data_IF_842278501154
#
_entry.id   IF_842278501154
#
_cell.length_a   1.000
_cell.length_b   1.000
_cell.length_c   1.000
_cell.angle_alpha   90.00
_cell.angle_beta   90.00
_cell.angle_gamma   90.00
#
_symmetry.space_group_name_H-M   'P 1'
#
loop_
_entity.id
_entity.type
_entity.pdbx_description
1 polymer ?
#
# COMPACT_ATOMS: atom_id res chain seq x y z
N UNK A 1 -25.52 28.40 2.48
CA UNK A 1 -26.33 28.33 3.94
C UNK A 1 -25.36 27.09 4.46
N UNK A 2 -24.86 26.89 5.22
CA UNK A 2 -24.14 25.77 5.39
C UNK A 2 -25.26 24.94 6.74
N UNK A 3 -25.42 24.02 7.11
CA UNK A 3 -26.02 23.57 8.27
C UNK A 3 -25.14 22.42 8.92
N UNK A 4 -24.75 22.46 10.12
CA UNK A 4 -23.82 21.80 10.46
C UNK A 4 -24.81 20.12 11.42
N UNK A 5 -24.34 19.19 10.67
CA UNK A 5 -24.90 17.98 10.57
C UNK A 5 -24.85 17.17 11.41
N UNK A 6 -23.57 17.63 11.68
CA UNK A 6 -22.82 16.68 13.19
C UNK A 6 -22.90 16.93 14.72
N UNK A 7 -22.95 18.42 14.65
CA UNK A 7 -23.21 18.73 16.39
C UNK A 7 -24.72 19.19 16.62
N UNK A 8 -25.28 20.43 16.06
CA UNK A 8 -26.46 21.27 16.82
C UNK A 8 -26.99 21.81 15.57
N UNK A 9 -27.20 21.11 14.59
CA UNK A 9 -28.00 21.43 13.45
C UNK A 9 -27.77 23.48 13.12
N UNK A 10 -26.68 24.34 13.51
CA UNK A 10 -26.70 25.61 13.39
C UNK A 10 -27.06 26.16 12.09
N UNK A 11 -26.87 27.00 11.78
CA UNK A 11 -26.86 27.35 10.75
C UNK A 11 -26.06 28.80 10.36
N UNK A 12 -25.41 28.42 9.68
CA UNK A 12 -24.39 29.51 9.27
C UNK A 12 -24.83 29.90 7.81
N UNK A 13 -24.96 31.68 7.76
CA UNK A 13 -24.87 32.00 6.54
C UNK A 13 -23.85 32.51 6.13
N UNK A 14 -23.53 31.41 4.88
CA UNK A 14 -21.93 31.64 4.39
C UNK A 14 -21.74 32.97 3.27
N UNK A 15 -23.16 33.47 2.62
CA UNK A 15 -23.25 34.43 1.50
C UNK A 15 -24.67 35.01 1.91
N UNK A 16 -24.62 36.15 1.97
CA UNK A 16 -26.08 37.17 1.76
C UNK A 16 -27.22 36.94 0.36
N UNK A 17 -26.36 36.53 -0.97
CA UNK A 17 -27.11 35.79 -1.89
C UNK A 17 -26.26 35.06 -2.40
N UNK A 18 -26.52 34.29 -4.07
CA UNK A 18 -26.05 33.01 -4.77
C UNK A 18 -25.06 33.51 -5.18
N UNK A 19 -25.36 35.46 -5.85
CA UNK A 19 -23.98 35.49 -6.58
C UNK A 19 -22.75 36.03 -5.72
N UNK A 20 -22.89 36.19 -4.87
CA UNK A 20 -21.72 36.49 -3.74
C UNK A 20 -21.14 35.32 -3.03
N UNK A 21 -22.21 34.42 -3.22
CA UNK A 21 -21.71 32.75 -2.98
C UNK A 21 -20.50 32.51 -3.85
N UNK A 22 -20.91 32.64 -5.46
CA UNK A 22 -20.30 32.18 -6.96
C UNK A 22 -18.88 33.36 -6.43
N UNK A 23 -19.18 34.59 -6.72
CA UNK A 23 -17.81 35.42 -6.63
C UNK A 23 -16.88 35.12 -5.31
N UNK A 24 -17.44 34.55 -4.24
CA UNK A 24 -16.18 34.24 -2.89
C UNK A 24 -16.04 32.95 -3.04
N UNK A 25 -16.40 31.91 -4.89
CA UNK A 25 -15.25 30.97 -4.74
C UNK A 25 -14.22 32.02 -5.21
N UNK A 26 -12.75 31.16 -4.60
CA UNK A 26 -11.73 31.07 -5.36
C UNK A 26 -11.45 30.35 -6.19
N UNK A 27 -9.98 30.31 -6.84
CA UNK A 27 -9.79 29.38 -7.65
C UNK A 27 -9.45 27.74 -7.44
N UNK A 28 -9.38 26.91 -8.13
CA UNK A 28 -8.93 25.50 -7.05
C UNK A 28 -7.40 25.75 -6.86
N UNK A 29 -6.39 26.49 -7.65
CA UNK A 29 -5.02 26.67 -7.30
C UNK A 29 -4.72 27.59 -5.89
N UNK A 30 -5.81 27.77 -5.58
CA UNK A 30 -5.79 28.14 -3.94
C UNK A 30 -5.82 27.09 -2.67
N UNK A 31 -6.03 25.81 -3.69
CA UNK A 31 -6.15 24.43 -3.06
C UNK A 31 -5.35 23.52 -3.21
N UNK A 32 -4.28 23.92 -4.63
CA UNK A 32 -3.39 23.08 -5.06
C UNK A 32 -2.45 22.95 -3.99
N UNK A 33 -2.82 21.68 -3.26
CA UNK A 33 -1.25 21.46 -2.10
C UNK A 33 -0.44 19.91 -2.83
N UNK A 34 -0.53 19.63 -4.02
CA UNK A 34 -0.04 18.48 -5.02
C UNK A 34 1.64 18.29 -4.75
N UNK A 35 2.73 19.41 -4.29
CA UNK A 35 3.73 19.53 -4.35
C UNK A 35 3.70 18.73 -2.31
N UNK A 36 3.36 19.66 -1.67
CA UNK A 36 3.25 19.32 -0.22
C UNK A 36 2.57 17.86 0.03
N UNK A 37 1.75 17.86 -0.61
CA UNK A 37 1.21 16.02 -0.48
C UNK A 37 2.15 14.99 -1.38
N UNK A 38 2.47 15.17 -2.03
CA UNK A 38 3.92 14.81 -2.84
C UNK A 38 4.87 14.76 -1.86
N UNK A 39 5.67 15.82 -1.11
CA UNK A 39 6.77 15.62 -0.37
C UNK A 39 6.18 15.03 1.03
N UNK A 40 4.91 14.40 1.32
CA UNK A 40 4.82 13.96 2.63
C UNK A 40 4.52 12.37 1.94
N UNK A 41 4.01 12.14 0.78
CA UNK A 41 3.85 10.96 0.47
C UNK A 41 5.85 10.55 0.06
N UNK A 42 6.45 11.34 -0.46
CA UNK A 42 8.20 10.91 -0.10
C UNK A 42 8.87 10.52 1.10
N UNK A 43 8.14 11.34 2.24
CA UNK A 43 8.63 11.52 3.67
C UNK A 43 8.21 10.05 3.89
N UNK A 44 6.62 9.43 3.88
CA UNK A 44 5.95 8.05 4.61
C UNK A 44 7.01 7.21 3.80
N UNK A 45 7.23 7.49 2.45
CA UNK A 45 7.94 6.04 1.91
C UNK A 45 9.29 5.75 2.49
N UNK A 46 10.06 6.58 2.47
CA UNK A 46 11.18 6.76 2.90
C UNK A 46 11.65 6.46 4.15
N UNK A 47 10.80 7.43 5.41
CA UNK A 47 10.99 7.06 6.37
C UNK A 47 10.34 7.05 7.31
N UNK A 48 9.45 6.78 6.63
CA UNK A 48 7.96 5.76 7.65
C UNK A 48 8.48 4.33 8.21
N UNK A 49 7.99 4.20 9.60
CA UNK A 49 8.10 2.91 10.20
C UNK A 49 7.43 1.76 9.32
N UNK A 50 7.83 1.14 9.14
CA UNK A 50 7.65 -0.32 8.72
C UNK A 50 6.28 -0.87 9.44
N UNK A 51 5.48 -1.60 8.99
CA UNK A 51 4.66 -2.62 9.61
C UNK A 51 5.72 -3.81 10.53
N UNK A 52 4.89 -4.16 11.92
CA UNK A 52 5.21 -5.72 12.76
C UNK A 52 5.93 -6.63 11.55
N UNK A 53 4.22 -6.58 10.92
CA UNK A 53 4.43 -8.02 9.79
C UNK A 53 5.92 -7.90 9.06
N UNK A 54 5.97 -6.94 8.15
CA UNK A 54 6.81 -6.33 7.25
C UNK A 54 8.15 -6.75 7.93
N UNK A 55 8.42 -6.50 9.15
CA UNK A 55 9.75 -6.24 10.31
C UNK A 55 10.08 -7.69 10.07
N UNK A 56 9.06 -8.26 10.76
CA UNK A 56 9.29 -9.84 10.65
C UNK A 56 9.60 -10.70 9.61
N UNK A 57 8.84 -10.45 8.42
CA UNK A 57 9.13 -11.05 6.84
C UNK A 57 10.44 -10.78 6.36
N UNK A 58 11.15 -9.52 6.57
CA UNK A 58 12.46 -9.33 6.05
C UNK A 58 13.74 -9.83 7.19
N UNK A 59 13.16 -9.77 8.10
CA UNK A 59 14.16 -10.71 8.85
C UNK A 59 13.96 -12.71 8.78
N UNK A 60 12.88 -12.77 8.14
CA UNK A 60 12.30 -13.73 7.42
C UNK A 60 13.13 -14.35 6.79
N UNK A 61 13.65 -13.74 5.46
CA UNK A 61 13.87 -13.71 4.61
C UNK A 61 15.40 -13.63 4.15
N UNK A 62 15.95 -12.34 5.45
CA UNK A 62 17.24 -11.95 5.82
C UNK A 62 17.82 -12.04 4.13
N UNK A 63 18.98 -11.75 3.69
CA UNK A 63 19.33 -10.91 3.04
C UNK A 63 19.08 -11.85 1.07
N UNK A 64 17.99 -12.72 1.29
CA UNK A 64 17.49 -12.90 0.29
C UNK A 64 15.85 -11.72 -0.26
N UNK A 65 16.12 -10.82 -0.54
CA UNK A 65 16.99 -10.79 -2.08
C UNK A 65 17.87 -9.69 -0.64
N UNK A 66 18.86 -9.06 -1.08
CA UNK A 66 20.02 -8.29 -0.39
C UNK A 66 19.46 -7.07 -0.15
N UNK A 67 19.22 -6.12 1.29
CA UNK A 67 18.72 -4.94 1.46
C UNK A 67 17.09 -5.04 0.99
N UNK A 68 16.43 -6.26 1.70
CA UNK A 68 15.16 -5.97 1.29
C UNK A 68 14.59 -4.59 1.30
N UNK A 69 14.47 -4.23 3.08
CA UNK A 69 14.10 -2.47 3.27
C UNK A 69 14.36 -2.06 2.06
N UNK A 70 15.42 -1.28 1.95
CA UNK A 70 15.84 -0.35 0.49
C UNK A 70 15.16 -0.68 -0.69
N UNK A 71 14.95 -1.85 -1.06
CA UNK A 71 14.19 -2.37 -2.52
C UNK A 71 12.47 -2.02 -1.94
N UNK A 72 12.32 -2.18 -0.96
CA UNK A 72 10.86 -2.04 -0.40
C UNK A 72 10.40 -0.20 -0.62
N UNK A 73 11.37 0.55 -0.17
CA UNK A 73 11.10 1.42 -0.17
C UNK A 73 11.45 2.35 -1.52
N UNK A 74 12.38 1.76 -2.06
CA UNK A 74 12.96 2.15 -3.65
C UNK A 74 11.55 2.05 -4.55
N UNK A 75 10.64 0.70 -4.22
CA UNK A 75 9.60 0.42 -5.32
C UNK A 75 8.16 1.75 -5.10
N UNK A 76 8.36 1.82 -3.70
CA UNK A 76 7.51 2.98 -3.05
C UNK A 76 7.81 4.25 -3.53
N UNK A 77 8.69 4.64 -3.29
CA UNK A 77 9.45 5.73 -3.71
C UNK A 77 9.26 6.50 -5.74
N UNK A 78 9.44 4.93 -5.86
CA UNK A 78 8.97 4.98 -7.53
C UNK A 78 7.59 5.38 -7.99
N UNK A 79 6.70 4.33 -6.71
CA UNK A 79 5.49 4.49 -6.83
C UNK A 79 5.08 6.40 -6.86
N UNK A 80 5.43 6.74 -6.00
CA UNK A 80 5.49 8.11 -5.25
C UNK A 80 5.91 9.35 -7.07
N UNK A 81 7.00 8.96 -7.16
CA UNK A 81 7.61 9.59 -8.81
C UNK A 81 6.40 10.00 -9.75
N UNK A 82 5.69 8.47 -9.36
CA UNK A 82 5.10 8.46 -10.83
C UNK A 82 3.09 8.95 -11.08
N UNK A 83 3.08 8.75 -9.69
CA UNK A 83 1.98 8.92 -9.39
C UNK A 83 1.36 10.41 -8.37
N UNK A 84 2.61 10.89 -7.65
CA UNK A 84 2.52 12.10 -6.59
C UNK A 84 2.04 11.51 -5.55
N UNK A 85 1.83 10.43 -5.04
CA UNK A 85 1.03 10.00 -3.61
C UNK A 85 1.33 8.49 -3.85
N UNK A 86 1.11 7.79 -2.32
CA UNK A 86 1.80 6.32 -2.37
C UNK A 86 -0.08 5.71 -2.24
N UNK A 87 -0.44 5.26 -3.34
CA UNK A 87 -0.75 4.18 -3.21
C UNK A 87 -1.11 3.44 -4.74
N UNK A 88 -1.74 1.88 -4.25
CA UNK A 88 -1.35 1.12 -5.35
C UNK A 88 -2.64 0.67 -6.05
N UNK A 89 -2.30 0.52 -7.47
CA UNK A 89 -3.46 0.59 -8.39
C UNK A 89 -3.07 -0.69 -9.35
N UNK A 90 -3.86 -0.49 -10.74
CA UNK A 90 -3.83 -1.76 -11.88
C UNK A 90 -2.65 -1.27 -12.76
N UNK A 91 -1.30 -0.97 -12.40
CA UNK A 91 -0.20 -0.19 -13.03
C UNK A 91 0.70 -1.12 -12.54
N UNK A 92 2.06 -1.31 -13.30
CA UNK A 92 3.05 -2.00 -13.34
C UNK A 92 3.94 -2.06 -11.96
N UNK A 93 4.00 -1.26 -11.24
CA UNK A 93 4.87 -0.53 -10.02
C UNK A 93 3.74 -1.33 -8.76
N UNK A 94 2.41 -0.98 -8.88
CA UNK A 94 1.72 -1.96 -8.11
C UNK A 94 1.41 -3.30 -7.57
N UNK A 95 1.77 -3.49 -9.09
CA UNK A 95 1.94 -5.37 -9.31
C UNK A 95 3.08 -5.82 -8.66
N UNK A 96 4.09 -5.21 -9.25
CA UNK A 96 5.16 -5.70 -8.17
C UNK A 96 5.23 -5.37 -6.99
N UNK A 97 4.60 -4.38 -6.09
CA UNK A 97 4.52 -4.03 -4.91
C UNK A 97 3.93 -4.70 -4.01
N UNK A 98 2.27 -5.71 -5.09
CA UNK A 98 1.50 -6.44 -4.63
C UNK A 98 2.16 -7.44 -4.57
N UNK A 99 2.60 -8.45 -5.67
CA UNK A 99 4.20 -9.53 -5.74
C UNK A 99 5.34 -9.61 -4.68
N UNK A 100 6.26 -8.45 -4.18
CA UNK A 100 6.80 -8.08 -3.10
C UNK A 100 6.36 -8.53 -1.32
N UNK A 101 4.63 -7.94 -1.01
CA UNK A 101 3.91 -7.57 -0.15
C UNK A 101 3.41 -9.31 -0.13
N UNK A 102 3.50 -10.21 -1.28
CA UNK A 102 2.94 -11.52 -1.07
C UNK A 102 3.93 -12.28 -0.84
N UNK A 103 5.45 -11.61 -1.63
CA UNK A 103 6.83 -12.86 -1.22
C UNK A 103 6.79 -12.38 0.14
N UNK A 104 6.70 -11.68 0.59
CA UNK A 104 7.22 -11.36 2.31
C UNK A 104 6.01 -12.37 2.85
N UNK A 105 4.89 -12.10 2.72
CA UNK A 105 3.71 -12.75 3.25
C UNK A 105 4.30 -14.25 3.49
N UNK A 106 4.53 -14.79 1.90
CA UNK A 106 4.93 -16.08 2.00
C UNK A 106 6.10 -16.75 3.28
N UNK A 107 7.30 -16.19 3.71
CA UNK A 107 8.09 -16.28 4.40
C UNK A 107 7.38 -16.32 5.19
N UNK A 108 6.18 -16.00 5.92
CA UNK A 108 5.39 -16.04 7.41
C UNK A 108 4.54 -16.93 7.62
N UNK A 109 3.86 -17.27 6.21
CA UNK A 109 2.84 -18.54 6.22
C UNK A 109 2.40 -18.44 4.96
N UNK A 110 1.82 -19.71 4.66
CA UNK A 110 0.99 -19.62 3.45
C UNK A 110 -0.64 -19.43 2.94
N UNK A 111 -0.65 -18.65 2.52
CA UNK A 111 -2.12 -18.16 2.17
C UNK A 111 -2.78 -19.26 1.81
N UNK A 112 -4.25 -19.55 2.64
CA UNK A 112 -5.30 -20.44 2.11
C UNK A 112 -6.03 -20.37 1.13
N UNK A 113 -5.95 -19.19 0.69
CA UNK A 113 -7.24 -18.36 -0.30
C UNK A 113 -6.86 -17.23 -0.28
N UNK A 114 -7.28 -15.65 -1.28
CA UNK A 114 -7.18 -14.31 -1.43
C UNK A 114 -7.37 -14.33 0.01
N UNK A 115 -8.43 -14.15 0.55
CA UNK A 115 -8.97 -13.33 1.55
C UNK A 115 -8.14 -13.35 2.99
N UNK A 116 -7.77 -15.26 2.71
CA UNK A 116 -6.59 -14.56 4.33
C UNK A 116 -5.13 -14.17 3.51
N UNK A 117 -4.87 -14.24 2.85
CA UNK A 117 -3.47 -13.00 1.97
C UNK A 117 -4.04 -11.38 2.68
N UNK A 118 -5.50 -11.16 2.13
CA UNK A 118 -5.66 -9.76 1.93
C UNK A 118 -6.00 -9.29 3.33
N UNK A 119 -7.53 -9.59 3.71
CA UNK A 119 -8.23 -8.98 4.81
C UNK A 119 -7.73 -9.93 6.53
N UNK A 120 -8.07 -8.52 7.18
CA UNK A 120 -7.78 -8.66 8.94
C UNK A 120 -9.03 -10.17 9.07
N UNK A 121 -8.22 -11.14 10.30
CA UNK A 121 -9.14 -11.69 10.82
C UNK A 121 -10.64 -11.04 11.36
N UNK A 122 -11.63 -11.36 11.78
CA UNK A 122 -12.35 -10.48 12.55
C UNK A 122 -12.07 -10.29 14.07
N UNK A 123 -11.31 -11.41 14.21
CA UNK A 123 -10.73 -12.33 15.87
C UNK A 123 -10.32 -11.19 16.69
N UNK A 124 -9.37 -10.25 15.71
CA UNK A 124 -8.26 -9.35 16.13
C UNK A 124 -7.57 -8.73 15.03
N UNK A 125 -6.89 -7.50 15.64
CA UNK A 125 -5.55 -6.56 15.02
C UNK A 125 -4.50 -6.63 15.32
N UNK A 126 -4.01 -8.42 15.49
CA UNK A 126 -2.24 -8.51 16.04
C UNK A 126 -1.97 -8.63 14.60
N UNK A 127 -0.66 -7.63 14.78
CA UNK A 127 0.55 -8.34 13.13
C UNK A 127 1.28 -9.65 13.94
N UNK A 128 0.34 -10.81 14.75
CA UNK A 128 0.57 -11.92 15.10
C UNK A 128 0.40 -12.76 13.53
N UNK A 129 -0.89 -12.40 13.33
CA UNK A 129 -1.58 -12.89 12.01
C UNK A 129 -1.53 -12.22 10.60
N UNK A 130 -0.55 -12.32 9.96
CA UNK A 130 0.07 -11.52 8.76
C UNK A 130 -1.06 -11.57 7.57
N UNK A 131 -1.72 -10.05 7.48
CA UNK A 131 -2.51 -10.17 6.15
C UNK A 131 -2.06 -9.04 5.43
N UNK A 132 -1.88 -8.90 3.88
CA UNK A 132 -1.62 -7.61 2.89
C UNK A 132 -2.09 -6.10 3.56
N UNK A 133 -3.74 -5.77 4.80
CA UNK A 133 -3.97 -4.64 5.36
C UNK A 133 -2.95 -4.23 6.00
N UNK A 134 -2.65 -5.25 7.17
CA UNK A 134 -1.56 -5.43 8.42
C UNK A 134 0.11 -4.95 7.73
N UNK A 135 -0.11 -5.42 6.54
CA UNK A 135 1.58 -5.10 6.13
C UNK A 135 2.06 -3.51 5.64
N UNK A 136 1.02 -3.05 4.79
CA UNK A 136 1.21 -2.13 3.99
C UNK A 136 0.09 -0.74 3.56
N UNK A 137 -1.67 -1.42 3.88
CA UNK A 137 -2.51 -0.61 2.99
C UNK A 137 -2.81 0.12 4.58
N UNK A 138 -3.12 -0.54 5.74
CA UNK A 138 -3.70 -0.21 7.13
C UNK A 138 -3.39 -0.69 8.34
N UNK A 139 -3.27 0.07 9.33
CA UNK A 139 -2.35 -0.16 10.80
C UNK A 139 -3.47 -1.00 11.57
N UNK A 140 -2.79 -1.40 12.81
CA UNK A 140 -3.58 -1.74 13.88
C UNK A 140 -3.48 -0.10 15.10
N UNK A 141 -4.91 -0.18 15.35
CA UNK A 141 -4.99 0.67 16.58
C UNK A 141 -4.01 0.89 17.89
N UNK A 142 -3.62 -0.11 18.22
CA UNK A 142 -2.69 -0.92 19.33
C UNK A 142 -1.22 -0.50 18.49
N UNK A 143 -0.91 -0.67 17.55
CA UNK A 143 0.70 -0.18 16.83
C UNK A 143 0.09 0.33 15.51
N UNK A 144 0.54 1.72 15.46
CA UNK A 144 0.61 2.85 14.44
C UNK A 144 1.89 2.40 13.45
N UNK A 145 1.88 2.13 12.45
CA UNK A 145 3.12 2.68 11.54
C UNK A 145 3.18 3.42 10.50
N UNK A 146 4.24 4.31 9.55
CA UNK A 146 4.05 5.23 9.17
C UNK A 146 4.50 4.91 7.89
N UNK A 147 5.01 3.69 6.71
CA UNK A 147 4.85 3.14 5.69
C UNK A 147 3.36 2.47 5.39
N UNK A 148 2.64 3.42 4.90
CA UNK A 148 0.98 2.44 4.91
C UNK A 148 0.90 3.44 3.56
N UNK A 149 -0.18 2.91 2.46
CA UNK A 149 -1.01 3.45 1.33
C UNK A 149 -2.16 4.72 1.78
N UNK A 150 -2.72 4.03 2.99
CA UNK A 150 -4.04 4.42 4.22
C UNK A 150 -5.40 4.13 3.65
N UNK A 151 -5.15 2.94 2.73
CA UNK A 151 -6.10 2.54 1.85
C UNK A 151 -5.94 1.83 0.49
N UNK A 152 -6.57 1.27 0.33
CA UNK A 152 -6.15 -0.15 -1.29
C UNK A 152 -7.77 -0.09 -1.87
N UNK A 153 -8.01 -0.68 -2.59
CA UNK A 153 -9.27 -1.04 -3.66
C UNK A 153 -9.01 -2.78 -3.79
N UNK A 154 -9.86 -3.36 -2.97
CA UNK A 154 -10.03 -5.04 -3.06
C UNK A 154 -9.74 -5.43 -4.54
N UNK A 155 -10.37 -4.53 -5.50
CA UNK A 155 -10.41 -4.98 -6.89
C UNK A 155 -9.02 -5.38 -7.65
N UNK A 156 -8.46 -4.33 -7.39
CA UNK A 156 -7.08 -4.00 -7.99
C UNK A 156 -5.98 -5.43 -7.51
N UNK A 157 -6.38 -6.06 -6.15
CA UNK A 157 -5.56 -6.85 -5.33
C UNK A 157 -6.14 -7.90 -5.98
N UNK A 158 -7.21 -8.35 -6.01
CA UNK A 158 -7.80 -9.33 -6.62
C UNK A 158 -7.79 -9.49 -8.17
N UNK A 159 -7.32 -8.76 -9.44
CA UNK A 159 -7.12 -8.85 -10.96
C UNK A 159 -5.84 -9.24 -10.93
N UNK A 160 -5.08 -8.46 -9.65
CA UNK A 160 -3.54 -8.90 -9.64
C UNK A 160 -3.76 -10.39 -9.19
N UNK A 161 -4.03 -10.77 -8.65
CA UNK A 161 -4.13 -12.37 -7.83
C UNK A 161 -4.31 -13.29 -8.83
N UNK A 162 -5.63 -12.97 -9.37
CA UNK A 162 -6.25 -13.98 -10.65
C UNK A 162 -5.17 -13.97 -11.91
N UNK A 163 -4.89 -12.48 -12.16
CA UNK A 163 -3.86 -12.91 -13.51
C UNK A 163 -2.74 -13.51 -13.13
N UNK A 164 -2.12 -13.66 -11.85
CA UNK A 164 -0.91 -14.56 -11.25
C UNK A 164 -1.68 -15.99 -11.20
N UNK A 165 -2.24 -16.15 -10.72
CA UNK A 165 -2.95 -17.51 -10.91
C UNK A 165 -2.78 -17.82 -12.19
N UNK A 166 -3.88 -17.31 -13.16
CA UNK A 166 -4.38 -17.44 -14.84
C UNK A 166 -3.10 -17.62 -15.56
N UNK A 167 -1.81 -17.02 -14.86
CA UNK A 167 -0.80 -16.93 -15.87
C UNK A 167 0.41 -18.56 -15.32
N UNK A 168 0.10 -19.08 -14.51
CA UNK A 168 0.28 -19.71 -12.85
C UNK A 168 1.86 -19.69 -12.44
N UNK A 169 1.91 -17.96 -12.18
CA UNK A 169 2.68 -17.66 -11.21
C UNK A 169 2.66 -17.94 -9.90
N UNK A 170 1.24 -17.70 -9.33
CA UNK A 170 0.76 -18.40 -8.03
C UNK A 170 -0.07 -19.45 -8.38
N UNK A 171 0.35 -20.72 -7.16
CA UNK A 171 0.07 -22.08 -7.84
C UNK A 171 -1.15 -22.79 -6.79
N UNK A 172 -2.31 -23.34 -6.24
CA UNK A 172 -2.97 -23.75 -5.70
C UNK A 172 -2.30 -25.15 -5.10
N UNK A 173 -1.45 -25.08 -4.18
CA UNK A 173 -0.79 -26.58 -3.37
C UNK A 173 -1.50 -27.01 -2.09
N UNK A 174 -1.15 -28.23 -1.76
CA UNK A 174 -2.14 -28.61 -0.18
C UNK A 174 -2.12 -27.87 0.62
N UNK A 175 -1.33 -27.56 0.96
CA UNK A 175 -0.83 -25.71 1.86
C UNK A 175 -1.53 -24.69 1.76
N UNK A 176 -1.93 -24.85 0.56
CA UNK A 176 -2.42 -22.98 -0.04
C UNK A 176 -2.00 -22.51 -1.27
N UNK A 177 -1.77 -21.46 -1.42
CA UNK A 177 -1.24 -20.40 -2.84
C UNK A 177 0.23 -20.06 -2.50
N UNK A 178 1.15 -20.70 -3.49
CA UNK A 178 2.73 -20.23 -3.11
C UNK A 178 3.06 -19.67 -4.96
N UNK A 179 3.43 -18.68 -4.69
CA UNK A 179 4.73 -18.63 -5.81
C UNK A 179 5.06 -19.40 -6.47
N UNK A 180 5.44 -19.89 -7.95
CA UNK A 180 6.47 -20.91 -8.33
C UNK A 180 8.08 -20.17 -8.23
N UNK A 181 8.80 -21.28 -8.20
CA UNK A 181 9.88 -21.12 -8.12
C UNK A 181 10.43 -19.79 -9.35
N UNK A 182 9.61 -19.98 -10.83
CA UNK A 182 9.69 -19.43 -11.73
C UNK A 182 9.89 -17.75 -11.53
N UNK A 183 8.30 -17.63 -10.77
CA UNK A 183 7.85 -16.42 -10.49
C UNK A 183 8.33 -15.77 -9.79
N UNK A 184 9.09 -16.54 -8.33
CA UNK A 184 10.04 -15.93 -7.35
C UNK A 184 11.14 -15.30 -7.85
N UNK A 185 12.04 -16.10 -8.43
CA UNK A 185 12.68 -15.63 -9.34
C UNK A 185 12.92 -14.05 -10.07
N UNK A 186 12.28 -14.75 -11.11
CA UNK A 186 11.50 -13.33 -11.81
C UNK A 186 11.36 -11.99 -11.20
N UNK A 187 10.11 -12.03 -10.22
CA UNK A 187 10.20 -10.95 -9.20
C UNK A 187 11.21 -10.67 -8.34
N UNK A 188 12.22 -11.32 -7.98
CA UNK A 188 13.43 -11.09 -7.34
C UNK A 188 14.33 -9.89 -8.46
N UNK A 189 14.79 -10.68 -9.36
CA UNK A 189 14.97 -9.91 -10.51
C UNK A 189 14.62 -8.86 -10.87
N UNK A 190 13.27 -8.51 -10.90
CA UNK A 190 12.87 -7.48 -11.18
C UNK A 190 13.14 -6.38 -10.23
N UNK A 191 12.68 -6.61 -8.88
CA UNK A 191 12.93 -5.55 -8.24
C UNK A 191 14.53 -5.76 -8.13
N UNK A 192 15.16 -6.10 -8.12
CA UNK A 192 16.73 -5.51 -7.76
C UNK A 192 16.79 -4.99 -8.78
N UNK A 193 16.67 -5.06 -10.18
CA UNK A 193 16.71 -3.94 -11.28
C UNK A 193 16.00 -2.88 -10.55
N UNK A 194 15.20 -2.57 -10.32
CA UNK A 194 14.46 -1.30 -9.53
C UNK A 194 15.18 -0.91 -8.60
N UNK A 195 15.51 -1.44 -7.42
CA UNK A 195 17.10 -0.95 -6.94
C UNK A 195 17.58 -0.44 -7.20
N UNK A 196 18.43 -0.40 -8.23
CA UNK A 196 19.64 0.15 -8.99
C UNK A 196 21.56 -0.86 -8.21
N UNK A 197 21.81 -0.54 -8.80
CA UNK A 197 23.09 -1.13 -8.51
C UNK A 197 23.44 -0.19 -7.19
N UNK A 198 24.46 -1.17 -6.24
CA UNK A 198 24.66 -0.54 -4.88
C UNK A 198 25.46 0.76 -5.38
N UNK A 199 24.90 1.69 -4.52
CA UNK A 199 25.46 3.15 -4.91
C UNK A 199 26.87 3.38 -3.75
N UNK A 200 28.19 3.66 -4.75
CA UNK A 200 29.20 3.42 -4.04
C UNK A 200 29.73 4.02 -2.80
#
# INVERSE_FOLDING_TARGET
MYVDQEDDYSIVVIAPDFETFIRGLVEESEYDTAEEDRAAAIATVERGTLSPTVVRALAAVGDRPPHGERMLRTLARQIVDEKGFFALHDDERSHLMYGLTFWLYSSLCTARSFEAFLGRPETGTSYDSPCFELMIALDSPAKPYGFKTRGYAEGFVRDWWDACVARGDIVEMAEGYCLTSKAEAALVVRLATIAGPEGK
#
